data_IF_618699795918
#
_entry.id   IF_618699795918
#
_cell.length_a   1.000
_cell.length_b   1.000
_cell.length_c   1.000
_cell.angle_alpha   90.00
_cell.angle_beta   90.00
_cell.angle_gamma   90.00
#
_symmetry.space_group_name_H-M   'P 1'
#
loop_
_entity.id
_entity.type
_entity.pdbx_description
1 polymer ?
#
# COMPACT_ATOMS: atom_id res chain seq x y z
N UNK A 1 -34.38 -67.84 -1.79
CA UNK A 1 -34.46 -67.00 -0.74
C UNK A 1 -33.00 -66.27 -0.76
N UNK A 2 -32.13 -65.66 -1.21
CA UNK A 2 -30.70 -65.82 -1.53
C UNK A 2 -30.64 -64.55 -2.41
N UNK A 3 -31.83 -64.01 -3.46
CA UNK A 3 -31.16 -63.01 -4.51
C UNK A 3 -31.43 -61.46 -3.61
N UNK A 4 -32.44 -61.58 -2.83
CA UNK A 4 -32.62 -60.10 -2.48
C UNK A 4 -31.51 -59.16 -1.59
N UNK A 5 -30.70 -60.51 -0.90
CA UNK A 5 -29.86 -60.02 -0.05
C UNK A 5 -28.24 -59.34 -0.99
N UNK A 6 -28.75 -60.12 -1.62
CA UNK A 6 -26.98 -59.39 -3.16
C UNK A 6 -27.18 -58.03 -3.37
N UNK A 7 -28.72 -57.60 -4.16
CA UNK A 7 -28.86 -56.63 -4.73
C UNK A 7 -28.52 -55.78 -3.76
N UNK A 8 -28.86 -55.74 -2.42
CA UNK A 8 -28.66 -54.53 -1.33
C UNK A 8 -27.49 -54.54 -1.24
N UNK A 9 -27.21 -55.19 -0.71
CA UNK A 9 -25.07 -55.09 -0.99
C UNK A 9 -24.67 -54.45 -1.98
N UNK A 10 -25.11 -54.98 -3.23
CA UNK A 10 -24.26 -54.34 -4.48
C UNK A 10 -24.59 -52.80 -4.64
N UNK A 11 -26.05 -52.75 -4.61
CA UNK A 11 -26.40 -51.25 -4.53
C UNK A 11 -25.64 -49.66 -3.30
N UNK A 12 -25.78 -50.85 -2.33
CA UNK A 12 -24.98 -50.23 -1.33
C UNK A 12 -23.65 -49.78 -1.55
N UNK A 13 -22.63 -51.37 -2.08
CA UNK A 13 -21.37 -50.60 -2.57
C UNK A 13 -21.23 -49.91 -3.50
N UNK A 14 -22.54 -49.68 -4.47
CA UNK A 14 -22.51 -48.98 -5.24
C UNK A 14 -22.33 -47.08 -5.07
N UNK A 15 -23.38 -46.99 -4.40
CA UNK A 15 -23.55 -45.90 -3.36
C UNK A 15 -22.31 -45.16 -3.02
N UNK A 16 -21.78 -45.85 -2.32
CA UNK A 16 -19.88 -45.58 -1.67
C UNK A 16 -18.71 -45.46 -2.55
N UNK A 17 -18.97 -45.90 -3.92
CA UNK A 17 -18.30 -45.86 -4.88
C UNK A 17 -18.52 -44.31 -5.35
N UNK A 18 -19.82 -44.32 -5.82
CA UNK A 18 -20.31 -42.74 -6.48
C UNK A 18 -19.73 -41.69 -5.34
N UNK A 19 -19.69 -41.60 -4.29
CA UNK A 19 -19.33 -40.79 -3.03
C UNK A 19 -17.81 -40.77 -3.04
N UNK A 20 -17.15 -41.48 -2.85
CA UNK A 20 -15.79 -41.68 -3.10
C UNK A 20 -15.20 -40.93 -3.87
N UNK A 21 -15.78 -41.68 -5.17
CA UNK A 21 -15.60 -40.59 -7.08
C UNK A 21 -15.65 -39.19 -6.54
N UNK A 22 -16.67 -38.49 -6.16
CA UNK A 22 -17.02 -37.50 -6.27
C UNK A 22 -16.40 -36.65 -4.79
N UNK A 23 -15.83 -37.32 -4.25
CA UNK A 23 -14.77 -36.43 -2.79
C UNK A 23 -13.69 -36.82 -3.74
N UNK A 24 -13.66 -37.50 -4.24
CA UNK A 24 -12.09 -37.62 -5.30
C UNK A 24 -11.74 -36.24 -6.12
N UNK A 25 -12.88 -35.97 -6.37
CA UNK A 25 -13.28 -34.71 -7.88
C UNK A 25 -13.17 -33.68 -7.00
N UNK A 26 -13.65 -33.49 -5.93
CA UNK A 26 -13.89 -32.25 -4.92
C UNK A 26 -12.21 -32.25 -4.77
N UNK A 27 -11.49 -32.99 -4.27
CA UNK A 27 -10.01 -33.08 -3.73
C UNK A 27 -9.14 -32.34 -4.95
N UNK A 28 -9.36 -32.53 -6.36
CA UNK A 28 -8.57 -32.43 -7.46
C UNK A 28 -8.81 -30.79 -8.14
N UNK A 29 -10.40 -30.64 -7.71
CA UNK A 29 -10.59 -28.73 -8.30
C UNK A 29 -10.01 -28.26 -6.99
N UNK A 30 -10.02 -28.73 -5.40
CA UNK A 30 -9.13 -27.85 -4.63
C UNK A 30 -7.80 -27.91 -4.89
N UNK A 31 -6.69 -28.76 -5.11
CA UNK A 31 -5.36 -28.72 -6.27
C UNK A 31 -5.68 -27.57 -7.00
N UNK A 32 -6.06 -27.72 -8.18
CA UNK A 32 -6.42 -27.29 -9.60
C UNK A 32 -6.12 -25.47 -8.86
N UNK A 33 -7.62 -25.11 -7.89
CA UNK A 33 -7.77 -23.48 -7.55
C UNK A 33 -6.51 -23.25 -6.49
N UNK A 34 -5.74 -24.01 -5.57
CA UNK A 34 -4.43 -23.86 -5.38
C UNK A 34 -3.69 -23.70 -6.52
N UNK A 35 -3.24 -23.94 -6.95
CA UNK A 35 -2.41 -23.81 -7.98
C UNK A 35 -2.47 -22.53 -9.15
N UNK A 36 -3.99 -22.80 -9.37
CA UNK A 36 -4.35 -20.88 -9.93
C UNK A 36 -4.49 -19.99 -9.32
N UNK A 37 -4.56 -20.04 -7.88
CA UNK A 37 -4.38 -18.43 -7.11
C UNK A 37 -3.14 -18.52 -6.56
N UNK A 38 -1.70 -19.57 -6.01
CA UNK A 38 -0.60 -19.63 -6.02
C UNK A 38 0.14 -19.18 -7.32
N UNK A 39 0.02 -19.51 -8.38
CA UNK A 39 0.50 -18.71 -10.00
C UNK A 39 0.08 -17.68 -10.30
N UNK A 40 0.53 -16.42 -9.24
CA UNK A 40 0.81 -15.24 -9.81
C UNK A 40 1.69 -14.23 -8.77
N UNK A 41 2.99 -14.90 -8.38
CA UNK A 41 3.63 -14.24 -8.29
C UNK A 41 5.02 -14.62 -9.45
N UNK A 42 4.75 -14.20 -10.74
CA UNK A 42 6.17 -14.03 -11.44
C UNK A 42 6.61 -12.46 -11.22
N UNK A 43 7.72 -12.35 -10.53
CA UNK A 43 8.70 -11.77 -10.85
C UNK A 43 9.88 -12.59 -10.42
N UNK A 44 10.57 -12.94 -11.28
CA UNK A 44 12.19 -13.46 -11.28
C UNK A 44 12.67 -11.89 -11.14
N UNK A 45 13.09 -11.86 -10.32
CA UNK A 45 14.08 -10.59 -9.89
C UNK A 45 15.24 -11.61 -10.10
N UNK A 46 15.19 -10.83 -11.61
CA UNK A 46 17.52 -10.68 -11.95
C UNK A 46 18.19 -10.55 -10.61
N UNK A 47 18.85 -11.66 -10.20
CA UNK A 47 20.05 -12.02 -9.16
C UNK A 47 21.57 -11.32 -9.59
N UNK A 48 21.27 -10.19 -10.10
CA UNK A 48 22.60 -9.48 -10.32
C UNK A 48 22.73 -7.90 -9.82
N UNK A 49 21.55 -7.91 -8.55
CA UNK A 49 21.82 -6.72 -7.78
C UNK A 49 22.81 -6.37 -7.18
N UNK A 50 23.85 -6.18 -7.87
CA UNK A 50 24.85 -5.44 -7.77
C UNK A 50 24.31 -4.18 -6.46
N UNK A 51 24.77 -3.98 -4.84
CA UNK A 51 24.24 -3.25 -3.88
C UNK A 51 24.70 -1.84 -4.75
N UNK A 52 24.04 -1.16 -5.45
CA UNK A 52 24.47 0.24 -5.52
C UNK A 52 24.19 0.82 -4.21
N UNK A 53 25.05 0.87 -3.83
CA UNK A 53 24.90 2.59 -2.03
C UNK A 53 24.71 3.61 -2.42
N UNK A 54 23.29 3.65 -2.31
CA UNK A 54 22.14 4.72 -2.54
C UNK A 54 23.04 6.13 -2.48
N UNK A 55 23.04 6.88 -3.65
CA UNK A 55 23.18 7.90 -3.40
C UNK A 55 22.72 9.00 -2.66
N UNK A 56 23.98 9.70 -1.27
CA UNK A 56 23.08 10.36 -0.58
C UNK A 56 22.96 11.80 -1.10
N UNK A 57 21.90 12.17 -1.23
CA UNK A 57 20.81 13.23 -1.52
C UNK A 57 20.75 14.14 -0.69
N UNK A 58 21.47 15.56 -0.57
CA UNK A 58 21.24 16.11 0.72
C UNK A 58 20.50 17.52 0.10
N UNK A 59 19.25 18.43 0.54
CA UNK A 59 18.86 19.10 0.07
C UNK A 59 18.10 19.88 0.97
N UNK A 60 17.90 21.32 1.25
CA UNK A 60 17.36 21.82 1.97
C UNK A 60 17.93 22.01 3.48
N UNK A 61 19.09 21.46 3.84
CA UNK A 61 19.94 21.27 4.68
C UNK A 61 19.41 19.82 5.44
N UNK A 62 18.78 19.06 4.84
CA UNK A 62 18.33 17.70 5.35
C UNK A 62 18.65 16.62 4.36
N UNK A 63 19.10 15.07 4.77
CA UNK A 63 19.59 14.05 4.13
C UNK A 63 18.39 13.56 3.87
N UNK A 64 17.73 13.53 2.04
CA UNK A 64 16.35 13.28 1.54
C UNK A 64 16.39 11.75 1.77
N UNK A 65 17.21 10.74 1.85
CA UNK A 65 17.42 9.37 1.80
C UNK A 65 16.27 8.96 3.11
N UNK A 66 16.49 10.05 4.02
CA UNK A 66 15.71 9.50 5.27
C UNK A 66 14.29 9.63 5.51
N UNK A 67 13.66 10.43 4.61
CA UNK A 67 12.25 10.96 3.86
C UNK A 67 12.06 10.25 3.18
N UNK A 68 10.44 10.24 3.18
CA UNK A 68 9.00 9.66 1.87
C UNK A 68 9.23 11.19 1.25
N UNK A 69 9.82 11.75 0.00
CA UNK A 69 10.06 13.02 -0.53
C UNK A 69 8.38 13.37 -1.02
N UNK A 70 7.79 14.21 -0.97
CA UNK A 70 6.47 14.47 -1.42
C UNK A 70 7.00 16.04 -2.68
N UNK A 71 6.93 16.06 -3.79
CA UNK A 71 6.76 17.60 -4.40
C UNK A 71 5.50 18.03 -4.92
N UNK A 72 5.29 19.12 -5.06
CA UNK A 72 3.82 19.72 -5.77
C UNK A 72 3.99 21.17 -5.65
N UNK A 73 3.29 21.66 -6.28
CA UNK A 73 2.76 23.15 -6.64
C UNK A 73 1.52 23.67 -6.21
N UNK A 74 1.63 24.95 -5.58
CA UNK A 74 0.67 25.77 -5.13
C UNK A 74 -0.25 26.10 -6.59
N UNK A 75 -1.62 26.01 -6.18
CA UNK A 75 -2.77 25.90 -7.32
C UNK A 75 -3.30 27.15 -6.81
N UNK A 76 -4.00 27.53 -7.67
CA UNK A 76 -5.08 28.96 -7.42
C UNK A 76 -6.28 28.76 -6.29
N UNK A 77 -6.32 28.76 -5.21
CA UNK A 77 -7.30 29.01 -4.58
C UNK A 77 -7.06 27.84 -3.15
N UNK A 78 -5.29 27.55 -3.55
CA UNK A 78 -5.01 27.14 -2.06
C UNK A 78 -4.21 27.67 -0.91
N UNK A 79 -4.30 27.31 0.23
CA UNK A 79 -3.96 28.07 1.63
C UNK A 79 -3.50 27.34 2.18
N UNK A 80 -1.81 28.04 2.82
CA UNK A 80 -1.19 27.45 3.83
C UNK A 80 -1.67 25.90 4.58
N UNK A 81 -2.67 26.50 5.28
CA UNK A 81 -3.41 25.86 6.19
C UNK A 81 -4.07 24.60 5.69
N UNK A 82 -4.56 24.39 4.60
CA UNK A 82 -5.46 24.01 3.25
C UNK A 82 -4.76 22.63 2.69
N UNK A 83 -3.06 23.19 2.54
CA UNK A 83 -2.17 21.99 2.28
C UNK A 83 -1.67 21.38 3.28
N UNK A 84 -1.55 21.69 4.14
CA UNK A 84 -1.66 20.71 5.47
C UNK A 84 -2.42 19.67 6.01
N UNK A 85 -3.23 20.15 5.42
CA UNK A 85 -4.69 19.21 5.80
C UNK A 85 -4.54 18.08 4.98
N UNK A 86 -4.77 18.38 3.65
CA UNK A 86 -4.67 17.66 2.30
C UNK A 86 -3.68 16.70 2.49
N UNK A 87 -2.30 16.95 3.13
CA UNK A 87 -1.41 15.99 3.46
C UNK A 87 -1.50 15.47 4.73
N UNK A 88 -2.26 15.06 5.30
CA UNK A 88 -3.17 14.29 6.50
C UNK A 88 -2.52 15.33 7.81
N UNK A 89 -2.30 15.84 8.05
CA UNK A 89 -2.10 17.11 9.50
C UNK A 89 -3.28 17.28 10.01
N UNK A 90 -3.23 16.86 11.42
CA UNK A 90 -4.39 17.10 12.40
C UNK A 90 -4.87 18.86 12.47
N UNK A 91 -6.10 18.93 12.48
CA UNK A 91 -6.45 20.29 12.55
C UNK A 91 -5.77 20.93 14.03
N UNK A 92 -6.13 20.28 15.23
CA UNK A 92 -5.16 21.04 16.30
C UNK A 92 -3.69 21.60 16.08
N UNK A 93 -3.19 20.37 15.06
CA UNK A 93 -1.73 20.93 15.12
C UNK A 93 -1.11 21.94 14.01
N UNK A 94 -2.59 21.91 12.85
CA UNK A 94 -2.35 22.69 11.83
C UNK A 94 -2.15 25.02 12.40
N UNK A 95 -3.55 24.35 13.17
CA UNK A 95 -3.92 25.91 14.46
C UNK A 95 -2.63 26.42 14.47
N UNK A 96 -1.47 25.61 15.20
CA UNK A 96 -0.43 26.05 16.04
C UNK A 96 0.53 26.19 15.33
N UNK A 97 0.78 25.20 13.98
CA UNK A 97 2.06 25.48 13.05
C UNK A 97 1.35 27.14 12.21
N UNK A 98 0.55 27.16 12.31
CA UNK A 98 -0.31 28.49 11.11
C UNK A 98 0.35 29.30 12.16
N UNK A 99 -0.10 29.81 13.16
CA UNK A 99 -0.06 30.93 14.32
C UNK A 99 1.72 30.82 14.60
N UNK A 100 2.19 29.78 14.61
CA UNK A 100 3.97 29.86 14.94
C UNK A 100 4.98 30.23 13.53
N UNK A 101 3.99 29.98 12.44
CA UNK A 101 4.54 30.46 10.89
C UNK A 101 4.73 31.54 10.88
N UNK A 102 3.05 32.29 10.77
CA UNK A 102 3.22 33.53 10.35
C UNK A 102 3.35 34.43 11.46
N UNK A 103 4.49 34.24 12.63
CA UNK A 103 5.26 35.29 13.57
C UNK A 103 6.88 35.78 12.21
N UNK A 104 7.13 34.59 11.71
CA UNK A 104 8.40 34.42 11.08
C UNK A 104 8.58 35.21 9.21
N UNK A 105 7.24 34.16 9.11
CA UNK A 105 6.71 34.37 7.58
C UNK A 105 5.47 34.38 7.13
N UNK A 106 4.95 35.57 6.75
CA UNK A 106 3.23 35.53 6.20
C UNK A 106 2.91 34.58 5.08
N UNK A 107 2.72 33.88 5.60
CA UNK A 107 1.78 32.39 4.86
C UNK A 107 1.00 32.94 4.21
N UNK A 108 1.06 34.19 3.45
CA UNK A 108 -0.09 34.70 3.05
C UNK A 108 0.34 34.73 1.26
N UNK A 109 1.70 35.28 1.54
CA UNK A 109 2.67 35.34 0.39
C UNK A 109 3.38 34.14 -0.13
N UNK A 110 2.63 33.15 0.16
CA UNK A 110 2.89 31.42 -0.85
C UNK A 110 2.44 32.13 -2.14
N UNK A 111 2.80 31.78 -3.22
CA UNK A 111 2.18 32.13 -5.04
C UNK A 111 1.99 30.85 -5.65
N UNK A 112 0.90 31.21 -5.97
CA UNK A 112 0.20 30.15 -7.19
C UNK A 112 1.69 29.56 -8.06
N UNK A 113 1.66 29.17 -8.43
CA UNK A 113 2.80 28.25 -9.35
C UNK A 113 3.96 27.58 -8.66
N UNK A 114 4.40 28.57 -7.58
CA UNK A 114 5.84 28.15 -6.87
C UNK A 114 5.65 26.19 -6.29
N UNK A 115 6.76 26.18 -6.24
CA UNK A 115 7.06 24.55 -5.91
C UNK A 115 6.73 24.44 -4.28
N UNK A 116 6.53 23.58 -3.72
CA UNK A 116 6.67 22.92 -2.63
C UNK A 116 6.90 22.08 -2.24
N UNK A 117 7.92 21.01 -1.26
CA UNK A 117 8.12 20.11 -0.93
C UNK A 117 7.92 19.62 0.35
N UNK A 118 7.45 18.43 0.43
CA UNK A 118 7.11 18.03 2.12
C UNK A 118 7.57 16.76 2.61
N UNK A 119 8.65 16.45 3.31
CA UNK A 119 8.93 15.19 3.67
C UNK A 119 8.58 14.63 5.24
N UNK A 120 8.15 13.27 4.57
CA UNK A 120 7.14 12.74 5.74
C UNK A 120 8.33 12.21 6.40
N UNK A 121 7.95 10.69 7.42
CA UNK A 121 8.34 10.05 8.11
C UNK A 121 8.57 8.38 7.42
N UNK A 122 9.83 7.64 7.19
CA UNK A 122 9.99 6.63 6.41
C UNK A 122 9.22 5.81 6.88
N UNK A 123 8.11 5.86 7.55
CA UNK A 123 7.31 4.79 8.71
C UNK A 123 6.06 4.28 7.87
N UNK A 124 5.62 3.23 8.27
CA UNK A 124 4.09 3.01 7.35
C UNK A 124 3.47 3.92 7.51
N UNK A 125 3.17 5.22 8.82
CA UNK A 125 2.32 5.98 8.84
C UNK A 125 2.25 7.24 7.87
N UNK A 126 3.34 7.85 7.16
CA UNK A 126 4.17 8.80 6.38
C UNK A 126 3.31 9.83 7.13
N UNK A 127 3.96 10.52 8.38
CA UNK A 127 3.26 11.12 8.83
C UNK A 127 4.43 12.52 7.95
N UNK A 128 3.53 13.57 8.20
CA UNK A 128 4.79 15.20 6.93
C UNK A 128 5.11 15.44 8.64
N UNK A 129 6.60 15.57 8.52
CA UNK A 129 7.57 16.35 8.68
C UNK A 129 7.75 17.77 9.12
N UNK A 130 8.11 17.82 7.83
CA UNK A 130 8.67 18.82 7.64
C UNK A 130 7.92 19.72 6.06
N UNK A 131 7.63 20.87 5.71
CA UNK A 131 7.04 21.67 4.71
C UNK A 131 8.06 22.69 4.69
N UNK A 132 8.59 22.54 3.45
CA UNK A 132 9.75 23.03 2.80
C UNK A 132 9.02 24.39 1.56
N UNK A 133 9.42 25.72 1.27
CA UNK A 133 8.89 26.68 0.52
C UNK A 133 10.29 27.56 0.53
N UNK A 134 10.40 27.66 -0.62
CA UNK A 134 11.23 28.60 -1.16
C UNK A 134 10.52 29.68 -2.02
N UNK A 135 10.51 31.40 -1.95
CA UNK A 135 9.75 32.03 -2.28
C UNK A 135 10.77 32.78 -3.65
#
# INVERSE_FOLDING_TARGET
MTEDFNDDQKKESLSLKTITLKFLFFLAVIVVSYNLFFKNNNSAEDLTKIEKKEKIVKEFGYVLNDYTVKRDTIKSGDSFGQILENNNLFYPKIYNIVQETNKIFNIRKINVGRPYTILYSKDSLEIPELFIYQP
#
